data_IF_750917763118
#
_entry.id   IF_750917763118
#
_cell.length_a   1.000
_cell.length_b   1.000
_cell.length_c   1.000
_cell.angle_alpha   90.00
_cell.angle_beta   90.00
_cell.angle_gamma   90.00
#
_symmetry.space_group_name_H-M   'P 1'
#
loop_
_entity.id
_entity.type
_entity.pdbx_description
1 polymer ?
#
# COMPACT_ATOMS: atom_id res chain seq x y z
N UNK A 1 -18.13 -5.72 -11.48
CA UNK A 1 -17.66 -6.58 -10.03
C UNK A 1 -16.94 -7.71 -10.03
N UNK A 2 -16.46 -8.35 -11.07
CA UNK A 2 -15.65 -9.32 -10.37
C UNK A 2 -14.15 -8.90 -10.27
N UNK A 3 -13.54 -7.61 -10.74
CA UNK A 3 -12.63 -6.72 -10.33
C UNK A 3 -12.42 -6.72 -8.90
N UNK A 4 -13.37 -6.23 -8.40
CA UNK A 4 -13.31 -5.90 -6.81
C UNK A 4 -12.63 -7.30 -5.77
N UNK A 5 -13.05 -8.06 -5.63
CA UNK A 5 -13.41 -9.03 -4.86
C UNK A 5 -12.09 -10.24 -4.77
N UNK A 6 -11.08 -9.95 -6.19
CA UNK A 6 -10.31 -10.60 -6.53
C UNK A 6 -8.75 -9.43 -5.72
N UNK A 7 -9.20 -8.24 -5.78
CA UNK A 7 -7.91 -7.50 -5.05
C UNK A 7 -7.97 -7.51 -3.43
N UNK A 8 -9.14 -8.21 -3.20
CA UNK A 8 -9.34 -8.13 -1.64
C UNK A 8 -8.29 -9.19 -1.34
N UNK A 9 -8.33 -10.60 -2.40
CA UNK A 9 -7.78 -11.73 -2.22
C UNK A 9 -6.30 -11.40 -1.68
N UNK A 10 -5.08 -10.55 -2.42
CA UNK A 10 -3.96 -10.46 -2.19
C UNK A 10 -3.62 -9.77 -0.99
N UNK A 11 -4.76 -9.28 -0.14
CA UNK A 11 -4.26 -8.03 0.68
C UNK A 11 -5.39 -8.70 2.36
N UNK A 12 -5.73 -9.56 2.19
CA UNK A 12 -6.38 -10.17 3.07
C UNK A 12 -5.15 -11.04 4.22
N UNK A 13 -5.14 -11.49 5.48
CA UNK A 13 -4.59 -11.87 6.10
C UNK A 13 -4.38 -13.11 5.89
N UNK A 14 -5.38 -14.05 5.30
CA UNK A 14 -5.44 -15.20 4.59
C UNK A 14 -5.39 -15.28 3.35
N UNK A 15 -4.58 -15.23 2.48
CA UNK A 15 -4.55 -14.67 1.07
C UNK A 15 -4.20 -16.38 0.48
N UNK A 16 -4.73 -17.46 1.21
CA UNK A 16 -4.59 -19.01 0.72
C UNK A 16 -6.18 -18.84 0.12
N UNK A 17 -6.29 -19.92 -1.24
CA UNK A 17 -7.55 -20.92 -2.63
C UNK A 17 -7.42 -21.94 -1.98
N UNK A 18 -8.58 -22.38 -1.85
CA UNK A 18 -8.90 -23.79 -2.37
C UNK A 18 -9.09 -24.21 -3.92
N UNK A 19 -7.37 -24.87 -4.31
CA UNK A 19 -7.80 -25.14 -5.56
C UNK A 19 -8.37 -26.67 -5.72
N UNK A 20 -9.39 -26.80 -6.44
CA UNK A 20 -9.37 -28.55 -6.75
C UNK A 20 -9.11 -28.81 -7.61
N UNK A 21 -7.99 -29.77 -8.18
CA UNK A 21 -7.90 -30.44 -8.97
C UNK A 21 -8.27 -31.12 -10.34
N UNK A 22 -8.03 -31.61 -11.34
CA UNK A 22 -8.37 -32.34 -12.15
C UNK A 22 -8.90 -34.24 -11.46
N UNK A 23 -7.67 -34.33 -10.86
CA UNK A 23 -7.61 -35.73 -9.80
C UNK A 23 -8.22 -35.89 -8.80
N UNK A 24 -9.58 -34.84 -8.71
CA UNK A 24 -10.51 -34.65 -7.27
C UNK A 24 -10.10 -34.48 -5.68
N UNK A 25 -8.72 -33.93 -5.85
CA UNK A 25 -8.01 -33.32 -4.96
C UNK A 25 -8.03 -32.05 -4.73
N UNK A 26 -8.14 -31.57 -3.33
CA UNK A 26 -7.82 -30.13 -3.42
C UNK A 26 -6.59 -29.49 -2.52
N UNK A 27 -6.06 -29.00 -2.88
CA UNK A 27 -5.13 -28.22 -2.41
C UNK A 27 -5.31 -26.72 -2.10
N UNK A 28 -4.82 -26.08 -0.74
CA UNK A 28 -4.79 -24.77 -0.68
C UNK A 28 -3.84 -23.83 -1.26
N UNK A 29 -3.66 -23.17 -1.94
CA UNK A 29 -2.68 -22.15 -2.46
C UNK A 29 -2.45 -20.75 -1.85
N UNK A 30 -1.24 -20.47 -1.46
CA UNK A 30 -1.00 -19.27 -1.04
C UNK A 30 -0.53 -18.51 -2.48
N UNK A 31 -1.35 -17.31 -2.14
CA UNK A 31 -1.35 -16.60 -3.30
C UNK A 31 0.37 -15.51 -3.19
N UNK A 32 0.15 -15.21 -2.31
CA UNK A 32 1.52 -14.52 -1.77
C UNK A 32 1.90 -14.99 -0.62
N UNK A 33 3.44 -15.11 -0.39
CA UNK A 33 4.01 -15.18 1.16
C UNK A 33 4.26 -13.89 1.32
N UNK A 34 3.37 -13.77 2.67
CA UNK A 34 3.78 -12.23 3.47
C UNK A 34 4.97 -12.31 4.32
N UNK A 35 4.81 -13.79 5.18
CA UNK A 35 5.74 -14.23 6.20
C UNK A 35 7.31 -14.13 5.88
N UNK A 36 7.64 -15.41 4.86
CA UNK A 36 8.93 -15.30 4.23
C UNK A 36 8.74 -14.81 3.01
N UNK A 37 8.90 -13.19 2.63
CA UNK A 37 8.49 -12.77 1.13
C UNK A 37 9.49 -13.19 0.16
N UNK A 38 10.79 -13.93 0.61
CA UNK A 38 11.59 -13.90 0.05
C UNK A 38 11.33 -15.11 -0.82
N UNK A 39 10.19 -16.20 -0.11
CA UNK A 39 10.25 -17.20 -1.43
C UNK A 39 9.00 -16.83 -2.30
N UNK A 40 8.58 -15.92 -2.06
CA UNK A 40 7.85 -15.28 -3.49
C UNK A 40 8.92 -14.84 -4.88
N UNK A 41 8.26 -15.67 -6.13
CA UNK A 41 9.12 -15.60 -7.27
C UNK A 41 8.37 -14.73 -8.26
N UNK A 42 9.69 -13.20 -8.43
CA UNK A 42 9.51 -12.45 -9.33
C UNK A 42 9.76 -12.87 -10.89
N UNK A 43 9.43 -12.37 -11.70
CA UNK A 43 9.41 -12.41 -12.57
C UNK A 43 9.14 -11.31 -13.53
N UNK A 44 9.69 -10.79 -14.59
CA UNK A 44 9.79 -9.50 -15.22
C UNK A 44 9.37 -9.66 -17.04
N UNK A 45 7.99 -9.14 -17.22
CA UNK A 45 8.04 -8.66 -18.84
C UNK A 45 7.99 -7.75 -19.47
N UNK A 46 8.70 -7.62 -20.48
CA UNK A 46 8.57 -6.77 -21.22
C UNK A 46 8.19 -6.76 -22.71
N UNK A 47 7.40 -5.84 -22.80
CA UNK A 47 6.84 -5.68 -24.31
C UNK A 47 5.57 -6.72 -24.64
N UNK A 48 4.55 -7.27 -23.62
CA UNK A 48 3.95 -7.99 -23.60
C UNK A 48 2.82 -7.57 -24.55
N UNK A 49 2.26 -8.33 -25.83
CA UNK A 49 1.21 -7.85 -25.86
C UNK A 49 0.28 -8.83 -26.04
N UNK A 50 -0.91 -8.28 -25.64
CA UNK A 50 -2.62 -8.57 -25.47
C UNK A 50 -3.21 -8.05 -26.93
N UNK A 51 -3.59 -9.36 -27.12
CA UNK A 51 -4.38 -9.24 -28.44
C UNK A 51 -6.47 -9.21 -28.12
N UNK A 52 -6.22 -10.29 -27.33
CA UNK A 52 -7.76 -9.78 -26.90
C UNK A 52 -8.53 -8.69 -26.36
N UNK A 53 -7.92 -7.61 -26.49
CA UNK A 53 -8.69 -6.29 -26.28
C UNK A 53 -9.38 -5.56 -27.34
N UNK A 54 -9.68 -4.60 -27.43
CA UNK A 54 -10.42 -3.83 -28.18
C UNK A 54 -9.53 -3.12 -29.33
N UNK A 55 -8.45 -3.39 -28.93
CA UNK A 55 -7.20 -2.92 -30.46
C UNK A 55 -6.12 -4.12 -29.09
N UNK A 56 -5.18 -3.92 -30.12
CA UNK A 56 -3.83 -4.57 -29.96
C UNK A 56 -3.04 -4.07 -28.92
N UNK A 57 -2.69 -3.99 -28.05
CA UNK A 57 -2.04 -3.08 -26.98
C UNK A 57 -0.68 -3.96 -26.15
N UNK A 58 0.63 -2.97 -26.23
CA UNK A 58 1.47 -3.45 -25.87
C UNK A 58 2.00 -2.81 -24.51
N UNK A 59 2.05 -3.61 -23.37
CA UNK A 59 2.27 -3.09 -22.51
C UNK A 59 4.23 -2.80 -22.21
N UNK A 60 4.71 -1.87 -21.87
CA UNK A 60 6.12 -1.69 -21.93
C UNK A 60 6.97 -2.72 -20.60
N UNK A 61 6.35 -2.56 -19.46
CA UNK A 61 7.30 -3.40 -18.31
C UNK A 61 5.75 -3.91 -17.41
N UNK A 62 6.22 -5.31 -17.08
CA UNK A 62 5.01 -5.75 -15.94
C UNK A 62 6.01 -6.85 -15.13
N UNK A 63 5.74 -6.60 -13.92
CA UNK A 63 6.48 -7.51 -12.53
C UNK A 63 5.13 -8.35 -12.44
N UNK A 64 5.85 -9.33 -12.51
CA UNK A 64 4.63 -10.76 -11.65
C UNK A 64 5.08 -11.37 -10.46
N UNK A 65 4.68 -11.21 -9.50
CA UNK A 65 4.51 -11.90 -8.26
C UNK A 65 3.90 -12.95 -8.46
N UNK A 66 4.39 -14.74 -8.16
CA UNK A 66 4.29 -15.93 -8.15
C UNK A 66 2.94 -16.09 -9.53
N UNK A 67 3.23 -15.18 -10.46
CA UNK A 67 2.68 -15.14 -11.64
C UNK A 67 1.74 -14.31 -11.93
N UNK A 68 1.28 -13.43 -10.45
CA UNK A 68 0.42 -12.21 -10.82
C UNK A 68 0.82 -10.89 -11.32
N UNK A 69 0.52 -10.47 -12.32
CA UNK A 69 0.84 -8.94 -12.46
C UNK A 69 0.57 -7.91 -11.77
N UNK A 70 1.51 -7.78 -10.71
CA UNK A 70 1.01 -7.14 -9.15
C UNK A 70 1.92 -5.30 -9.76
N UNK A 71 2.67 -5.14 -10.61
CA UNK A 71 3.35 -4.27 -11.10
C UNK A 71 3.36 -3.48 -12.96
N UNK A 72 2.76 -2.40 -13.12
CA UNK A 72 2.51 -2.35 -14.55
C UNK A 72 3.51 -1.05 -14.33
N UNK A 73 4.35 -1.01 -15.50
CA UNK A 73 5.45 -0.19 -15.70
C UNK A 73 4.95 0.71 -17.40
N UNK A 74 4.86 2.00 -17.23
CA UNK A 74 4.74 2.52 -18.29
C UNK A 74 5.74 3.86 -18.49
N UNK A 75 6.45 3.73 -19.77
CA UNK A 75 7.91 4.16 -20.03
C UNK A 75 7.28 5.14 -21.57
N UNK A 76 8.09 6.49 -21.12
CA UNK A 76 8.34 7.73 -22.36
C UNK A 76 9.40 8.03 -22.31
N UNK A 77 9.65 8.40 -24.10
CA UNK A 77 10.95 9.05 -23.97
C UNK A 77 11.13 10.54 -23.36
N UNK A 78 12.56 10.61 -22.70
CA UNK A 78 12.93 11.58 -22.53
C UNK A 78 12.47 13.11 -23.15
N UNK A 79 12.27 14.30 -22.12
CA UNK A 79 11.54 15.24 -22.95
C UNK A 79 9.76 15.09 -22.88
N UNK A 80 9.36 13.90 -22.84
CA UNK A 80 8.00 13.88 -22.98
C UNK A 80 7.76 13.98 -21.56
N UNK A 81 6.48 14.95 -21.50
CA UNK A 81 5.49 14.88 -20.14
C UNK A 81 4.98 13.61 -19.59
N UNK A 82 5.31 13.41 -18.32
CA UNK A 82 5.46 12.02 -17.37
C UNK A 82 3.83 12.05 -16.88
N UNK A 83 3.23 13.07 -17.31
CA UNK A 83 1.59 12.50 -17.24
C UNK A 83 1.00 12.15 -18.19
N UNK A 84 2.08 12.23 -19.77
CA UNK A 84 1.58 11.13 -20.59
C UNK A 84 1.48 10.07 -20.58
N UNK A 85 2.43 8.97 -19.57
CA UNK A 85 2.03 7.72 -19.24
C UNK A 85 1.07 7.61 -18.17
N UNK A 86 1.02 8.61 -17.41
CA UNK A 86 -0.45 8.48 -16.37
C UNK A 86 -1.47 8.67 -17.38
N UNK A 87 -1.50 8.89 -18.49
CA UNK A 87 -3.37 9.32 -19.06
C UNK A 87 -3.02 7.81 -20.23
N UNK A 88 -1.54 7.09 -20.31
CA UNK A 88 -1.75 5.92 -21.36
C UNK A 88 -2.35 4.69 -20.50
N UNK A 89 -2.18 4.92 -18.95
CA UNK A 89 -2.79 3.66 -18.23
C UNK A 89 -4.62 3.54 -18.10
N UNK A 90 -4.43 4.81 -18.21
CA UNK A 90 -6.14 4.76 -18.44
C UNK A 90 -6.86 4.10 -19.65
N UNK A 91 -6.10 4.43 -20.73
CA UNK A 91 -6.18 3.96 -22.09
C UNK A 91 -6.17 2.32 -21.70
N UNK A 92 -5.45 1.46 -21.01
CA UNK A 92 -5.17 0.36 -21.23
C UNK A 92 -6.25 -0.64 -20.33
N UNK A 93 -6.57 0.19 -19.17
CA UNK A 93 -7.65 -0.14 -18.64
C UNK A 93 -9.24 -0.66 -19.39
N UNK A 94 -9.29 0.57 -20.13
CA UNK A 94 -10.58 0.64 -20.81
C UNK A 94 -10.53 -0.37 -21.84
N UNK A 95 -9.33 -0.32 -22.88
CA UNK A 95 -8.86 -0.99 -24.26
C UNK A 95 -8.67 -2.62 -23.95
N UNK A 96 -8.03 -3.37 -22.32
CA UNK A 96 -6.93 -4.33 -22.89
C UNK A 96 -7.05 -4.95 -21.31
N UNK A 97 -7.09 -4.42 -19.91
CA UNK A 97 -6.51 -5.10 -18.87
C UNK A 97 -7.74 -6.07 -18.38
N UNK A 98 -8.86 -5.97 -19.03
CA UNK A 98 -10.09 -6.77 -18.83
C UNK A 98 -9.74 -8.06 -19.94
N UNK A 99 -8.84 -7.68 -20.78
CA UNK A 99 -8.95 -9.31 -21.92
C UNK A 99 -8.25 -10.22 -21.60
N UNK A 100 -8.28 -11.30 -22.48
CA UNK A 100 -7.63 -12.23 -22.29
C UNK A 100 -7.92 -12.88 -20.65
N UNK A 101 -7.39 -13.37 -19.89
CA UNK A 101 -7.27 -14.09 -18.66
C UNK A 101 -8.09 -12.81 -17.80
N UNK A 102 -7.98 -11.63 -18.17
CA UNK A 102 -8.29 -10.65 -16.96
C UNK A 102 -7.43 -10.09 -16.06
N UNK A 103 -5.99 -11.51 -16.18
CA UNK A 103 -4.78 -10.82 -14.81
C UNK A 103 -4.40 -9.62 -14.82
N UNK A 104 -4.37 -8.75 -15.62
CA UNK A 104 -4.04 -7.17 -15.54
C UNK A 104 -4.87 -6.34 -14.71
N UNK A 105 -6.04 -7.19 -14.57
CA UNK A 105 -6.89 -5.87 -13.62
C UNK A 105 -6.07 -6.84 -12.00
N UNK A 106 -5.60 -7.16 -11.78
CA UNK A 106 -4.38 -7.80 -10.29
C UNK A 106 -3.78 -6.46 -10.21
N UNK A 107 -3.25 -5.31 -11.12
CA UNK A 107 -1.95 -4.54 -10.93
C UNK A 107 -2.69 -3.79 -9.68
N UNK A 108 -1.57 -3.69 -9.05
CA UNK A 108 -1.66 -2.81 -7.67
C UNK A 108 -1.05 -1.75 -7.74
N UNK A 109 0.30 -1.61 -8.01
CA UNK A 109 0.99 -0.88 -8.46
C UNK A 109 1.38 0.10 -9.72
N UNK A 110 1.49 1.21 -9.89
CA UNK A 110 1.80 1.84 -11.56
C UNK A 110 3.20 2.35 -11.09
N UNK A 111 3.79 2.47 -11.89
CA UNK A 111 4.57 3.13 -12.31
C UNK A 111 4.84 4.05 -13.35
N UNK A 112 5.59 5.23 -13.04
CA UNK A 112 5.29 6.00 -14.61
C UNK A 112 6.50 6.63 -14.84
N UNK A 113 7.33 6.60 -16.05
CA UNK A 113 8.45 7.47 -16.02
C UNK A 113 9.23 8.05 -17.27
N UNK A 114 9.88 8.52 -17.46
CA UNK A 114 10.30 9.54 -18.78
C UNK A 114 11.68 9.32 -18.95
N UNK A 115 12.28 8.45 -17.98
CA UNK A 115 13.49 8.59 -17.98
C UNK A 115 14.53 9.40 -16.77
N UNK A 116 13.99 10.45 -16.86
CA UNK A 116 14.57 11.49 -15.71
C UNK A 116 13.21 11.71 -14.78
N UNK A 117 12.53 11.76 -15.01
CA UNK A 117 11.36 11.78 -13.79
C UNK A 117 10.59 10.21 -13.64
N UNK A 118 10.20 9.66 -12.67
CA UNK A 118 9.92 8.52 -12.39
C UNK A 118 8.90 8.60 -11.10
N UNK A 119 7.59 8.25 -10.85
CA UNK A 119 6.48 8.36 -9.39
C UNK A 119 6.43 7.21 -9.64
N UNK A 120 5.16 6.75 -8.64
CA UNK A 120 4.39 5.54 -8.47
C UNK A 120 3.26 5.68 -7.61
N UNK A 121 2.43 5.02 -7.65
CA UNK A 121 0.41 5.13 -7.49
C UNK A 121 0.13 3.88 -7.27
N UNK A 122 -0.60 3.94 -6.42
CA UNK A 122 -2.02 2.81 -5.69
C UNK A 122 -2.47 2.62 -7.19
N UNK A 123 -3.40 1.48 -7.45
CA UNK A 123 -4.74 1.15 -7.88
C UNK A 123 -6.12 2.06 -7.88
N UNK A 124 -5.68 2.53 -6.49
CA UNK A 124 -7.26 3.72 -6.01
C UNK A 124 -7.00 5.05 -6.79
N UNK A 125 -5.43 5.27 -6.97
CA UNK A 125 -5.15 6.65 -7.51
C UNK A 125 -5.77 6.31 -9.10
N UNK A 126 -5.12 5.00 -9.56
CA UNK A 126 -5.73 4.71 -11.32
C UNK A 126 -7.65 5.09 -11.45
N UNK A 127 -7.92 4.16 -10.49
CA UNK A 127 -9.49 4.09 -10.78
C UNK A 127 -9.94 5.73 -10.46
N UNK A 128 -9.47 6.54 -9.51
CA UNK A 128 -10.05 7.89 -9.40
C UNK A 128 -9.78 8.65 -10.56
N UNK A 129 -8.60 8.50 -10.94
CA UNK A 129 -8.60 9.37 -12.77
C UNK A 129 -9.21 8.90 -13.66
N UNK A 130 -9.62 7.58 -14.11
CA UNK A 130 -10.58 6.96 -14.84
C UNK A 130 -11.80 7.60 -14.61
N UNK A 131 -12.60 7.10 -13.25
CA UNK A 131 -13.86 8.20 -12.94
C UNK A 131 -13.91 9.46 -13.40
N UNK A 132 -12.72 10.36 -12.97
CA UNK A 132 -13.00 11.67 -13.25
C UNK A 132 -12.68 11.98 -14.95
N UNK A 133 -11.89 10.72 -15.83
CA UNK A 133 -12.42 11.19 -17.25
C UNK A 133 -13.45 10.86 -17.72
N UNK A 134 -14.08 9.85 -17.47
CA UNK A 134 -15.58 9.70 -18.19
C UNK A 134 -16.66 10.58 -17.68
N UNK A 135 -16.38 10.91 -16.24
CA UNK A 135 -17.22 12.21 -16.10
C UNK A 135 -17.21 13.13 -16.87
N UNK A 136 -16.56 13.60 -17.35
CA UNK A 136 -16.46 14.93 -18.47
C UNK A 136 -16.71 14.73 -19.91
N UNK A 137 -17.76 15.87 -19.92
CA UNK A 137 -18.38 16.18 -21.53
C UNK A 137 -17.25 16.18 -22.56
N UNK A 138 -17.85 15.97 -23.59
CA UNK A 138 -17.19 15.51 -24.87
C UNK A 138 -16.67 17.29 -25.47
N UNK A 139 -17.34 17.86 -24.96
CA UNK A 139 -17.69 19.61 -25.35
C UNK A 139 -17.16 20.83 -24.39
N UNK A 140 -15.50 21.21 -24.45
CA UNK A 140 -15.01 22.19 -24.00
C UNK A 140 -13.61 22.11 -23.76
N UNK A 141 -12.92 23.18 -23.79
CA UNK A 141 -11.31 23.14 -23.43
C UNK A 141 -11.16 22.29 -21.73
N UNK A 142 -11.33 21.03 -22.01
CA UNK A 142 -11.33 19.75 -21.00
C UNK A 142 -9.78 20.00 -20.29
N UNK A 143 -9.39 20.04 -19.27
CA UNK A 143 -8.20 19.82 -18.78
C UNK A 143 -7.80 18.66 -18.79
N UNK A 144 -6.39 18.61 -19.63
CA UNK A 144 -5.30 17.22 -20.26
C UNK A 144 -5.18 16.13 -19.77
N UNK A 145 -5.35 16.47 -18.17
CA UNK A 145 -4.80 15.44 -17.18
C UNK A 145 -5.95 15.23 -15.71
N UNK A 146 -6.16 14.37 -14.56
CA UNK A 146 -7.17 14.52 -13.49
C UNK A 146 -6.63 15.04 -12.84
N UNK A 147 -7.35 15.55 -11.23
CA UNK A 147 -6.41 16.06 -10.50
C UNK A 147 -5.75 14.94 -9.67
N UNK A 148 -6.11 13.46 -9.60
CA UNK A 148 -5.91 12.48 -9.22
C UNK A 148 -4.23 12.02 -9.57
N UNK A 149 -3.43 13.01 -10.69
CA UNK A 149 -2.13 12.55 -11.15
C UNK A 149 -1.45 13.89 -9.68
N UNK A 150 -1.61 14.40 -8.86
CA UNK A 150 -1.61 14.97 -7.91
C UNK A 150 -1.03 14.00 -6.27
N UNK A 151 -1.56 12.64 -6.78
CA UNK A 151 -1.81 11.65 -5.73
C UNK A 151 -0.25 10.65 -5.96
N UNK A 152 -0.11 10.78 -7.58
CA UNK A 152 1.19 10.32 -7.61
C UNK A 152 2.39 11.32 -7.07
N UNK A 153 3.26 9.69 -6.50
CA UNK A 153 4.46 9.51 -5.34
C UNK A 153 5.50 9.91 -6.33
N UNK A 154 6.85 10.40 -5.41
CA UNK A 154 7.92 10.41 -5.96
C UNK A 154 8.26 9.30 -4.47
N UNK A 155 9.40 8.69 -5.20
CA UNK A 155 10.37 7.47 -4.35
C UNK A 155 11.47 8.86 -3.79
N UNK A 156 11.72 8.05 -2.39
CA UNK A 156 13.19 8.91 -1.51
C UNK A 156 13.97 8.13 -0.96
N UNK A 157 15.01 8.46 -0.54
CA UNK A 157 15.76 8.16 0.47
C UNK A 157 15.63 8.00 1.82
N UNK A 158 16.21 7.17 2.84
CA UNK A 158 15.86 7.06 4.17
C UNK A 158 15.85 8.87 4.89
N UNK A 159 16.57 9.92 4.26
CA UNK A 159 16.69 11.16 4.34
C UNK A 159 15.82 12.22 3.72
N UNK A 160 14.75 11.35 2.98
CA UNK A 160 13.52 12.20 1.94
C UNK A 160 14.37 12.47 1.37
N UNK A 161 15.67 12.39 0.35
CA UNK A 161 15.89 12.89 -1.03
C UNK A 161 15.06 12.56 -1.93
N UNK A 162 14.45 13.26 -2.72
CA UNK A 162 13.63 12.24 -4.24
C UNK A 162 14.57 11.64 -4.82
N UNK A 163 14.58 10.48 -5.49
CA UNK A 163 15.08 9.45 -6.22
C UNK A 163 14.09 9.81 -7.61
N UNK A 164 14.07 10.48 -8.69
CA UNK A 164 13.76 10.75 -9.84
C UNK A 164 14.41 10.11 -10.95
N UNK A 165 15.62 9.95 -10.97
CA UNK A 165 16.20 8.96 -12.02
C UNK A 165 15.33 7.37 -12.11
N UNK A 166 15.21 7.18 -13.26
CA UNK A 166 14.15 5.73 -13.35
C UNK A 166 15.69 4.38 -12.91
N UNK A 167 17.32 4.86 -13.59
CA UNK A 167 17.85 3.74 -13.24
C UNK A 167 18.33 3.44 -11.26
N UNK A 168 18.22 4.50 -10.81
CA UNK A 168 18.38 4.54 -8.87
C UNK A 168 16.84 4.16 -8.55
N UNK A 169 15.92 4.68 -9.28
CA UNK A 169 14.42 4.60 -9.20
C UNK A 169 14.52 2.75 -8.58
N UNK A 170 14.66 2.10 -9.85
CA UNK A 170 14.35 0.45 -10.56
C UNK A 170 15.84 -0.03 -9.12
N UNK A 171 16.88 0.37 -9.26
CA UNK A 171 17.72 -0.23 -7.96
C UNK A 171 17.11 -0.45 -6.75
N UNK A 172 16.26 0.69 -6.17
CA UNK A 172 15.81 0.60 -4.87
C UNK A 172 15.14 0.16 -5.04
N UNK A 173 13.42 1.22 -5.24
CA UNK A 173 12.16 0.64 -5.48
C UNK A 173 11.79 -0.69 -5.87
N UNK A 174 12.55 -0.92 -7.24
CA UNK A 174 12.18 -2.28 -7.35
C UNK A 174 13.02 -3.32 -7.36
N UNK A 175 14.08 -3.06 -6.19
CA UNK A 175 14.95 -4.29 -5.76
C UNK A 175 14.10 -5.07 -5.04
N UNK A 176 14.29 -6.17 -5.20
CA UNK A 176 13.54 -7.78 -4.62
C UNK A 176 13.19 -7.46 -3.08
N UNK A 177 13.77 -6.82 -2.02
CA UNK A 177 13.42 -7.11 -1.13
C UNK A 177 12.54 -5.83 -0.86
N UNK A 178 12.82 -4.15 -1.47
CA UNK A 178 11.89 -3.83 -1.09
C UNK A 178 10.57 -3.89 -1.68
N UNK A 179 10.45 -3.95 -3.13
CA UNK A 179 9.36 -3.99 -3.54
C UNK A 179 8.49 -5.07 -3.03
N UNK A 180 8.93 -6.37 -2.97
CA UNK A 180 8.09 -7.48 -1.96
C UNK A 180 7.58 -6.67 -0.43
N UNK A 181 8.58 -5.99 0.10
CA UNK A 181 7.83 -5.61 1.34
C UNK A 181 6.91 -4.15 1.42
N UNK A 182 7.27 -3.54 0.31
CA UNK A 182 5.85 -2.29 -0.36
C UNK A 182 4.72 -3.14 -0.40
N UNK A 183 4.71 -4.43 -1.32
CA UNK A 183 3.20 -5.06 -1.96
C UNK A 183 2.92 -5.73 -0.56
N UNK A 184 3.76 -6.54 0.06
CA UNK A 184 3.30 -7.03 1.41
C UNK A 184 2.64 -6.51 2.61
N UNK A 185 4.06 -5.34 3.14
CA UNK A 185 3.53 -4.97 4.34
C UNK A 185 3.44 -3.41 4.33
N UNK A 186 3.69 -2.79 3.22
CA UNK A 186 3.17 -0.83 2.72
C UNK A 186 1.94 -0.92 2.30
N UNK A 187 1.76 -1.48 1.94
CA UNK A 187 -0.07 -1.54 1.33
C UNK A 187 -0.92 -1.43 2.46
N UNK A 188 -1.84 -0.76 2.59
CA UNK A 188 -3.01 -0.79 3.62
C UNK A 188 -4.50 -0.78 2.36
N UNK A 189 -5.17 -2.07 2.16
CA UNK A 189 -5.96 -2.14 1.80
C UNK A 189 -7.60 -1.45 2.87
N UNK A 190 -8.10 -0.49 2.62
CA UNK A 190 -9.41 -0.18 3.60
C UNK A 190 -10.74 -0.50 3.42
N UNK A 191 -11.66 -0.72 5.03
CA UNK A 191 -12.61 -1.37 4.86
C UNK A 191 -13.25 -0.55 3.38
N UNK A 192 -13.61 0.24 3.17
CA UNK A 192 -13.63 0.76 1.65
C UNK A 192 -13.32 0.48 0.26
N UNK A 193 -12.82 -0.54 0.40
CA UNK A 193 -12.09 -1.89 -0.66
C UNK A 193 -10.81 -0.03 -1.49
N UNK A 194 -9.99 0.35 -0.87
CA UNK A 194 -9.03 1.48 -1.54
C UNK A 194 -7.62 0.72 -1.34
N UNK A 195 -7.13 1.04 -1.99
CA UNK A 195 -5.62 0.39 -1.52
C UNK A 195 -4.69 1.61 -1.66
N UNK A 196 -4.35 1.91 -0.43
CA UNK A 196 -2.93 3.02 -0.31
C UNK A 196 -1.57 2.24 -0.21
N UNK A 197 -0.88 3.26 -0.66
CA UNK A 197 0.46 2.91 -0.58
C UNK A 197 1.36 3.72 -0.02
N UNK A 198 1.83 3.39 1.58
CA UNK A 198 2.59 3.91 2.14
C UNK A 198 3.99 5.05 1.12
N UNK A 199 3.95 6.67 1.64
CA UNK A 199 5.01 7.22 0.97
C UNK A 199 6.23 7.00 1.62
N UNK A 200 7.61 7.09 1.04
CA UNK A 200 8.71 6.80 1.38
C UNK A 200 9.13 7.40 3.03
N UNK A 201 8.46 8.61 3.50
CA UNK A 201 9.02 9.03 4.52
C UNK A 201 7.79 8.48 5.76
N UNK A 202 6.85 7.80 5.53
CA UNK A 202 6.18 7.27 6.42
C UNK A 202 6.65 6.17 5.91
N UNK A 203 7.18 4.91 5.60
CA UNK A 203 7.67 4.04 5.66
C UNK A 203 8.82 4.43 6.35
N UNK A 204 9.75 4.99 6.06
CA UNK A 204 11.20 5.66 7.05
C UNK A 204 10.92 5.95 8.56
N UNK A 205 9.66 6.71 9.29
CA UNK A 205 9.13 6.44 10.00
C UNK A 205 8.75 5.59 11.22
N UNK A 206 7.92 4.57 10.09
CA UNK A 206 7.75 3.15 10.61
C UNK A 206 8.58 2.29 10.74
N UNK A 207 9.40 2.22 10.11
CA UNK A 207 10.49 1.66 10.39
C UNK A 207 11.60 1.92 11.54
N UNK A 208 11.89 2.97 11.63
CA UNK A 208 12.97 4.11 12.12
C UNK A 208 12.24 3.42 14.34
N UNK A 209 10.83 3.63 14.02
CA UNK A 209 9.61 3.38 15.39
C UNK A 209 10.06 1.87 15.71
N UNK A 210 9.63 0.78 14.22
CA UNK A 210 9.92 -0.86 14.72
C UNK A 210 11.12 -0.55 15.46
N UNK A 211 12.63 -0.42 15.02
CA UNK A 211 13.63 -0.69 15.12
C UNK A 211 13.81 -0.20 16.77
N UNK A 212 13.21 1.30 16.97
CA UNK A 212 13.28 1.34 18.46
C UNK A 212 12.84 0.80 19.37
N UNK A 213 11.83 -0.23 18.67
CA UNK A 213 10.94 -0.58 20.18
C UNK A 213 11.92 -2.37 20.14
N UNK A 214 12.27 -2.80 18.95
CA UNK A 214 13.27 -3.95 19.36
C UNK A 214 15.03 -3.49 19.81
N UNK A 215 15.47 -2.51 19.77
CA UNK A 215 16.54 -1.72 20.56
C UNK A 215 16.30 -2.05 21.68
N UNK A 216 14.96 -1.47 22.12
CA UNK A 216 14.45 -1.32 23.57
C UNK A 216 14.20 -3.03 24.44
N UNK A 217 13.88 -3.72 23.72
CA UNK A 217 13.89 -5.07 23.56
C UNK A 217 15.21 -5.64 24.23
N UNK A 218 16.08 -5.31 23.42
CA UNK A 218 17.45 -6.46 23.61
C UNK A 218 18.35 -5.36 25.04
N UNK A 219 17.84 -3.86 25.33
CA UNK A 219 18.59 -3.59 26.35
C UNK A 219 17.21 -2.96 27.10
N UNK A 220 16.58 -3.83 28.28
CA UNK A 220 15.67 -3.29 29.26
C UNK A 220 16.33 -2.62 30.12
N UNK A 221 17.11 -1.91 30.15
CA UNK A 221 17.44 -0.84 31.14
C UNK A 221 17.12 0.77 31.15
N UNK A 222 16.76 0.46 29.07
CA UNK A 222 15.98 1.36 28.40
C UNK A 222 14.97 1.67 28.65
N UNK A 223 14.08 0.45 28.84
CA UNK A 223 12.69 0.41 28.78
C UNK A 223 12.29 1.68 29.79
N UNK A 224 11.19 2.21 29.67
CA UNK A 224 10.54 3.18 30.39
C UNK A 224 11.34 4.79 30.04
N UNK A 225 12.24 4.49 29.46
CA UNK A 225 13.00 6.06 29.76
C UNK A 225 12.99 6.72 28.27
N UNK A 226 13.40 7.88 27.91
CA UNK A 226 13.68 8.76 26.76
C UNK A 226 14.10 7.93 25.55
N UNK A 227 15.65 7.62 25.89
CA UNK A 227 16.37 6.81 25.10
C UNK A 227 15.59 5.47 24.52
N UNK A 228 14.51 5.53 25.10
CA UNK A 228 13.75 4.40 24.38
C UNK A 228 12.51 4.72 22.96
N UNK A 229 12.71 5.81 23.48
CA UNK A 229 11.25 6.86 23.00
C UNK A 229 12.14 7.34 21.37
N UNK A 230 10.90 8.34 21.17
CA UNK A 230 11.50 9.04 19.97
C UNK A 230 10.35 9.59 19.56
N UNK A 231 10.45 10.79 18.56
CA UNK A 231 9.89 11.85 17.58
C UNK A 231 9.92 11.97 16.72
N UNK A 232 8.53 11.75 15.86
CA UNK A 232 8.23 11.86 14.51
C UNK A 232 7.75 13.57 14.16
N UNK A 233 8.51 14.14 13.16
CA UNK A 233 7.65 15.21 12.75
C UNK A 233 7.01 14.80 11.28
N UNK A 234 6.05 15.21 11.68
CA UNK A 234 5.06 15.18 10.51
C UNK A 234 4.13 16.46 10.33
N UNK A 235 3.89 16.83 8.74
CA UNK A 235 3.18 18.11 8.78
C UNK A 235 1.56 17.58 8.58
N UNK A 236 0.91 18.98 8.80
CA UNK A 236 -0.74 18.59 8.58
C UNK A 236 -0.84 18.10 7.27
N UNK A 237 -2.16 16.80 7.08
CA UNK A 237 -2.07 16.55 6.18
C UNK A 237 -1.23 15.46 4.96
N UNK A 238 -0.04 15.26 5.98
CA UNK A 238 0.86 13.82 5.51
C UNK A 238 0.57 12.87 5.59
N UNK A 239 -0.49 12.66 6.29
CA UNK A 239 -0.47 10.82 6.47
C UNK A 239 -0.41 10.70 8.22
N UNK A 240 -0.50 10.96 8.80
CA UNK A 240 -0.05 10.70 10.68
C UNK A 240 -0.93 9.54 10.68
N UNK A 241 -2.07 9.91 10.68
CA UNK A 241 -2.78 8.29 11.19
C UNK A 241 -2.44 7.29 10.44
N UNK A 242 -2.04 7.40 9.27
CA UNK A 242 -2.14 5.89 8.52
C UNK A 242 -0.24 5.45 8.76
N UNK A 243 0.43 6.46 9.18
CA UNK A 243 1.85 5.77 9.45
C UNK A 243 1.73 5.29 11.39
N UNK A 244 0.80 5.62 12.05
CA UNK A 244 0.80 5.75 13.30
C UNK A 244 -0.04 4.88 13.43
N UNK A 245 -1.23 4.27 12.37
CA UNK A 245 -2.11 2.79 12.17
C UNK A 245 -0.74 1.55 11.88
N UNK A 246 -0.51 1.80 10.73
CA UNK A 246 0.61 1.14 10.27
C UNK A 246 1.64 0.14 11.25
N UNK A 247 2.19 2.02 11.39
CA UNK A 247 3.42 1.00 13.07
C UNK A 247 2.84 0.23 14.44
N UNK A 248 1.27 1.19 14.33
CA UNK A 248 0.72 -0.03 15.45
C UNK A 248 0.43 -1.83 15.30
N UNK A 249 -0.38 -1.67 13.46
CA UNK A 249 -0.64 -2.93 12.98
C UNK A 249 0.73 -3.92 13.48
N UNK A 250 2.10 -2.81 12.48
CA UNK A 250 3.50 -4.07 12.90
C UNK A 250 3.70 -3.81 13.98
N UNK A 251 3.71 -3.17 15.02
CA UNK A 251 4.45 -3.45 16.19
C UNK A 251 3.38 -4.24 17.36
N UNK A 252 1.99 -4.60 17.00
CA UNK A 252 1.05 -5.24 17.63
C UNK A 252 1.42 -7.07 16.84
N UNK A 253 2.45 -7.30 16.29
CA UNK A 253 2.60 -8.85 15.47
C UNK A 253 4.44 -8.80 16.02
N UNK A 254 4.58 -8.04 16.75
CA UNK A 254 6.22 -8.50 16.85
C UNK A 254 6.29 -8.78 18.21
N UNK A 255 7.21 -10.01 18.18
CA UNK A 255 7.59 -10.89 19.55
C UNK A 255 7.94 -9.94 20.49
N UNK A 256 7.33 -10.06 21.86
CA UNK A 256 7.84 -9.13 22.88
C UNK A 256 6.89 -8.19 23.24
N UNK A 257 5.90 -7.81 22.16
CA UNK A 257 4.69 -6.63 21.66
C UNK A 257 3.09 -7.24 22.50
N UNK A 258 3.16 -7.14 23.50
CA UNK A 258 1.36 -7.48 23.95
C UNK A 258 0.50 -6.73 23.57
N UNK A 259 1.03 -5.15 23.50
CA UNK A 259 -0.16 -4.33 23.39
C UNK A 259 0.69 -2.70 23.18
N UNK A 260 -0.31 -2.26 22.05
CA UNK A 260 0.53 -1.17 21.56
C UNK A 260 -0.94 0.02 21.91
N UNK A 261 -0.64 0.87 23.13
CA UNK A 261 -1.26 2.03 23.17
C UNK A 261 -1.28 3.09 22.79
N UNK A 262 -2.12 3.47 21.56
CA UNK A 262 -1.88 4.85 21.00
C UNK A 262 -3.12 6.11 21.73
N UNK A 263 -1.98 7.13 21.96
CA UNK A 263 -2.80 8.36 22.61
C UNK A 263 -2.90 9.31 22.84
N UNK A 264 -4.05 9.89 22.42
CA UNK A 264 -4.45 11.20 21.69
C UNK A 264 -4.72 12.40 22.95
N UNK A 265 -4.40 13.31 23.03
CA UNK A 265 -4.35 14.59 23.45
C UNK A 265 -5.77 15.37 23.47
N UNK A 266 -6.76 14.99 22.52
CA UNK A 266 -8.12 15.61 22.43
C UNK A 266 -9.18 14.86 22.64
N UNK A 267 -10.06 14.69 22.71
CA UNK A 267 -11.49 13.97 22.63
C UNK A 267 -11.92 13.82 21.20
N UNK A 268 -11.91 15.02 20.54
CA UNK A 268 -12.22 15.01 19.00
C UNK A 268 -11.16 14.34 18.22
N UNK A 269 -9.64 14.62 18.76
CA UNK A 269 -9.02 13.68 17.59
C UNK A 269 -9.02 12.14 18.18
N UNK A 270 -9.56 11.59 19.26
CA UNK A 270 -9.92 10.30 19.67
C UNK A 270 -10.98 10.08 18.47
N UNK A 271 -12.04 10.47 18.61
CA UNK A 271 -13.12 10.49 17.70
C UNK A 271 -12.44 9.91 16.35
N UNK A 272 -12.12 11.05 16.00
CA UNK A 272 -11.39 10.44 14.02
C UNK A 272 -10.18 9.94 14.26
N UNK A 273 -9.68 9.65 15.33
CA UNK A 273 -8.35 9.03 14.66
C UNK A 273 -8.99 7.63 15.28
N UNK A 274 -9.70 7.36 15.80
CA UNK A 274 -10.84 5.62 16.03
C UNK A 274 -11.73 5.50 14.34
N UNK A 275 -12.14 6.63 13.94
CA UNK A 275 -12.90 6.87 12.82
C UNK A 275 -11.68 6.25 11.22
N UNK A 276 -10.34 6.76 11.69
CA UNK A 276 -9.43 6.65 10.79
C UNK A 276 -8.94 5.28 10.27
N UNK A 277 -9.26 4.62 11.62
CA UNK A 277 -8.19 3.20 11.97
C UNK A 277 -9.41 2.42 11.67
N UNK A 278 -10.36 2.28 12.11
CA UNK A 278 -11.61 1.60 11.80
C UNK A 278 -12.22 1.58 9.87
N UNK A 279 -11.97 2.93 9.62
CA UNK A 279 -11.86 2.74 7.90
C UNK A 279 -10.43 1.85 7.50
N UNK A 280 -9.05 2.15 7.97
CA UNK A 280 -7.90 1.64 7.87
C UNK A 280 -8.38 -0.28 7.58
N UNK A 281 -9.20 -0.91 8.74
CA UNK A 281 -9.52 -1.85 9.49
C UNK A 281 -10.24 -2.25 10.14
N UNK A 282 -11.37 -2.36 9.67
CA UNK A 282 -12.66 -2.97 11.03
C UNK A 282 -12.20 -3.59 11.98
N UNK A 283 -12.98 -3.49 13.21
CA UNK A 283 -12.12 -3.79 14.83
C UNK A 283 -10.72 -3.83 14.80
N UNK A 284 -9.92 -2.56 14.21
CA UNK A 284 -8.64 -2.73 14.60
C UNK A 284 -8.62 -1.85 15.46
N UNK A 285 -9.53 -1.33 16.39
CA UNK A 285 -9.34 -0.68 17.67
C UNK A 285 -10.10 -0.80 18.55
N UNK A 286 -10.18 -1.40 19.50
CA UNK A 286 -10.82 -1.73 21.23
C UNK A 286 -10.88 0.09 21.54
N UNK A 287 -11.81 1.22 21.32
CA UNK A 287 -12.34 2.09 21.82
C UNK A 287 -13.40 1.93 23.46
N UNK A 288 -13.28 2.59 24.12
CA UNK A 288 -14.66 2.87 25.26
C UNK A 288 -14.25 4.20 26.18
N UNK A 289 -15.42 4.68 26.76
CA UNK A 289 -14.94 5.52 27.21
C UNK A 289 -15.06 5.56 29.07
N UNK A 290 -14.91 4.50 29.36
CA UNK A 290 -14.74 4.00 30.90
C UNK A 290 -13.03 3.98 31.44
N UNK A 291 -12.28 3.88 32.44
CA UNK A 291 -11.33 3.56 33.04
C UNK A 291 -11.50 2.05 33.13
N UNK A 292 -12.65 1.73 34.01
CA UNK A 292 -13.03 0.54 33.95
C UNK A 292 -12.86 -0.29 32.63
N UNK A 293 -13.30 -0.63 31.96
CA UNK A 293 -13.15 -1.10 30.34
C UNK A 293 -11.94 -0.92 29.73
N UNK A 294 -11.44 0.41 30.25
CA UNK A 294 -9.20 0.19 29.94
C UNK A 294 -8.85 -1.01 30.72
N UNK A 295 -9.10 -1.18 31.54
CA UNK A 295 -8.42 -1.99 32.74
C UNK A 295 -9.18 -3.26 32.35
N UNK A 296 -10.49 -3.82 31.55
CA UNK A 296 -10.37 -5.02 30.66
C UNK A 296 -10.22 -5.32 29.59
N UNK A 297 -9.42 -3.59 28.78
CA UNK A 297 -8.83 -4.14 27.58
C UNK A 297 -7.48 -4.47 27.90
N UNK A 298 -6.87 -3.82 28.56
CA UNK A 298 -5.56 -3.85 29.30
C UNK A 298 -5.44 -5.55 29.64
N UNK A 299 -5.86 -5.94 30.52
CA UNK A 299 -6.40 -7.69 30.79
C UNK A 299 -6.32 -8.61 29.57
N UNK A 300 -6.67 -7.92 28.22
CA UNK A 300 -7.70 -9.19 27.20
C UNK A 300 -6.30 -9.12 26.43
N UNK A 301 -6.45 -10.37 25.98
CA UNK A 301 -5.26 -11.21 25.26
C UNK A 301 -5.52 -10.63 23.81
N UNK A 302 -7.06 -10.07 23.74
CA UNK A 302 -7.38 -10.11 22.11
C UNK A 302 -7.16 -8.68 21.52
N UNK A 303 -7.53 -7.73 22.68
CA UNK A 303 -6.97 -6.03 22.71
C UNK A 303 -5.58 -5.37 22.33
N UNK A 304 -5.37 -5.78 21.60
CA UNK A 304 -3.72 -5.41 21.16
C UNK A 304 -3.83 -4.43 20.58
N UNK A 305 -4.32 -3.39 19.96
CA UNK A 305 -4.54 -1.85 20.07
C UNK A 305 -5.73 -1.19 20.37
N UNK A 306 -5.00 -0.23 21.32
CA UNK A 306 -6.11 0.35 22.46
C UNK A 306 -5.78 1.76 21.87
N UNK A 307 -6.88 2.95 21.52
CA UNK A 307 -6.74 3.99 21.20
C UNK A 307 -7.82 4.85 22.53
N UNK A 308 -6.92 5.85 23.19
CA UNK A 308 -7.73 6.47 24.16
C UNK A 308 -6.96 7.90 24.31
N UNK A 309 -7.36 8.95 24.86
CA UNK A 309 -7.25 10.05 25.60
C UNK A 309 -6.56 10.60 26.55
N UNK A 310 -5.86 11.47 26.68
CA UNK A 310 -5.78 11.67 28.26
C UNK A 310 -6.50 12.44 28.94
N UNK A 311 -7.69 12.98 28.75
CA UNK A 311 -8.49 13.99 28.98
C UNK A 311 -9.43 13.02 29.67
#
# INVERSE_FOLDING_TARGET
TAGSEYKTLLFQEDNSQSLNRDDGTTKNIRLIDKVHVHSNRLQVLHQFEEEGGSHPTRYDVTILVNGLPLVQIELKRRGVAIKEAFNQINRYQRDSFWAGSGLYEYAQIFIISNGTHTKYYSNTTRFKHIHEMEGRPATGRSKKSSDSFEFTSWWADGRNHVIADLTVFARTFLARHALLNILTRYCVFTAEHDLLVMRPYQIAATERILNRILISEYDPKKLGTPEAGGYVWHTTGSGKTLTSFKTAQLASNMDGVDKVLFVVDRKDLDYQTIQEYERFKKGAVNSNKSTKVLADQLASPDAKIIVRTIQ
#
